data_IF_273405508966
#
_entry.id   IF_273405508966
#
_cell.length_a   1.000
_cell.length_b   1.000
_cell.length_c   1.000
_cell.angle_alpha   90.00
_cell.angle_beta   90.00
_cell.angle_gamma   90.00
#
_symmetry.space_group_name_H-M   'P 1'
#
loop_
_entity.id
_entity.type
_entity.pdbx_description
1 polymer ?
#
# COMPACT_ATOMS: atom_id res chain seq x y z
N UNK A 1 -8.26 8.97 0.35
CA UNK A 1 -9.08 8.17 -0.06
C UNK A 1 -9.80 6.89 0.71
N UNK A 2 -10.75 6.80 0.11
CA UNK A 2 -11.65 5.59 1.07
C UNK A 2 -12.18 4.65 0.61
N UNK A 3 -11.20 3.58 0.55
CA UNK A 3 -11.37 1.88 -0.42
C UNK A 3 -13.00 1.75 -0.26
N UNK A 4 -13.80 1.60 0.17
CA UNK A 4 -15.02 1.27 0.66
C UNK A 4 -16.23 1.61 -0.74
N UNK A 5 -15.45 2.92 -1.16
CA UNK A 5 -16.12 3.74 -2.31
C UNK A 5 -15.75 3.98 -3.64
N UNK A 6 -14.85 2.42 -3.25
CA UNK A 6 -14.09 2.15 -5.30
C UNK A 6 -14.99 1.40 -5.53
N UNK A 7 -14.94 1.19 -6.83
CA UNK A 7 -15.57 -0.03 -7.42
C UNK A 7 -14.70 -1.09 -8.12
N UNK A 8 -13.98 -1.65 -7.26
CA UNK A 8 -12.75 -2.56 -7.68
C UNK A 8 -13.15 -4.28 -7.71
N UNK A 9 -13.00 -4.49 -9.28
CA UNK A 9 -13.42 -6.18 -9.16
C UNK A 9 -12.12 -7.20 -8.35
N UNK A 10 -12.93 -7.85 -7.77
CA UNK A 10 -11.91 -9.15 -7.02
C UNK A 10 -10.22 -8.88 -8.28
N UNK A 11 -8.92 -9.77 -7.69
CA UNK A 11 -7.95 -10.23 -8.87
C UNK A 11 -8.01 -11.69 -8.78
N UNK A 12 -8.36 -11.57 -10.27
CA UNK A 12 -8.66 -13.14 -10.65
C UNK A 12 -7.33 -13.80 -11.01
N UNK A 13 -5.99 -13.38 -10.67
CA UNK A 13 -4.83 -13.86 -11.18
C UNK A 13 -4.66 -14.43 -12.81
N UNK A 14 -4.83 -13.48 -13.27
CA UNK A 14 -5.33 -13.79 -14.52
C UNK A 14 -3.71 -14.20 -15.17
N UNK A 15 -2.62 -14.22 -14.64
CA UNK A 15 -1.80 -15.58 -14.98
C UNK A 15 -0.53 -14.46 -16.54
N UNK A 16 0.00 -15.42 -17.13
CA UNK A 16 1.00 -15.11 -18.23
C UNK A 16 0.22 -13.99 -19.65
N UNK A 17 -0.97 -14.28 -19.47
CA UNK A 17 -2.27 -13.52 -20.57
C UNK A 17 -1.93 -11.88 -19.99
N UNK A 18 -1.97 -11.96 -18.48
CA UNK A 18 -1.63 -9.91 -18.57
C UNK A 18 -0.10 -9.70 -18.77
N UNK A 19 -0.30 -8.27 -19.38
CA UNK A 19 0.94 -7.38 -19.94
C UNK A 19 1.54 -7.37 -18.21
N UNK A 20 2.97 -7.62 -18.17
CA UNK A 20 3.69 -7.66 -16.90
C UNK A 20 3.62 -5.75 -16.63
N UNK A 21 3.14 -5.78 -15.36
CA UNK A 21 3.13 -4.17 -14.42
C UNK A 21 1.87 -3.78 -14.94
N UNK A 22 0.60 -4.08 -15.58
CA UNK A 22 -0.67 -3.83 -15.74
C UNK A 22 -1.90 -4.53 -15.19
N UNK A 23 -2.76 -3.97 -14.74
CA UNK A 23 -4.01 -5.01 -14.76
C UNK A 23 -5.16 -5.17 -15.84
N UNK A 24 -5.53 -6.28 -16.48
CA UNK A 24 -6.09 -6.48 -17.14
C UNK A 24 -7.83 -5.84 -17.33
N UNK A 25 -8.31 -5.31 -15.71
CA UNK A 25 -9.59 -4.94 -15.62
C UNK A 25 -9.42 -3.38 -14.96
N UNK A 26 -10.21 -2.59 -16.17
CA UNK A 26 -10.78 -1.15 -16.19
C UNK A 26 -11.28 -0.59 -15.46
N UNK A 27 -11.20 -0.51 -14.14
CA UNK A 27 -12.02 -0.17 -12.90
C UNK A 27 -11.64 0.98 -11.86
N UNK A 28 -12.01 1.86 -10.75
CA UNK A 28 -11.56 2.64 -9.94
C UNK A 28 -10.25 2.14 -9.80
N UNK A 29 -9.49 0.95 -9.75
CA UNK A 29 -8.01 1.11 -9.72
C UNK A 29 -6.79 1.76 -10.38
N UNK A 30 -7.71 2.47 -11.87
CA UNK A 30 -6.78 3.23 -12.66
C UNK A 30 -6.53 4.44 -12.02
N UNK A 31 -7.42 4.99 -11.32
CA UNK A 31 -7.09 5.92 -10.70
C UNK A 31 -6.50 5.69 -9.76
N UNK A 32 -6.47 4.44 -8.52
CA UNK A 32 -5.41 4.30 -7.44
C UNK A 32 -3.96 3.71 -7.93
N UNK A 33 -3.91 3.27 -9.12
CA UNK A 33 -2.62 3.63 -9.39
C UNK A 33 -1.98 4.44 -10.04
N UNK A 34 -2.61 6.00 -10.63
CA UNK A 34 -2.23 6.74 -11.14
C UNK A 34 -2.08 7.37 -9.65
N UNK A 35 -2.66 7.48 -8.69
CA UNK A 35 -2.28 8.10 -6.98
C UNK A 35 -1.23 7.51 -6.76
N UNK A 36 -0.50 6.10 -6.53
CA UNK A 36 0.35 5.47 -6.21
C UNK A 36 1.86 5.64 -6.54
N UNK A 37 1.47 6.12 -8.27
CA UNK A 37 2.46 6.71 -9.08
C UNK A 37 3.20 7.27 -8.32
N UNK A 38 2.56 8.76 -8.41
CA UNK A 38 2.67 10.11 -8.30
C UNK A 38 2.82 10.45 -6.38
N UNK A 39 2.87 9.07 -5.48
CA UNK A 39 2.58 9.52 -4.30
C UNK A 39 3.95 10.08 -3.82
N UNK A 40 4.28 10.60 -3.13
CA UNK A 40 5.82 10.75 -2.41
C UNK A 40 5.88 10.38 -1.36
N UNK A 41 4.77 9.77 -0.57
CA UNK A 41 4.54 8.95 0.59
C UNK A 41 2.98 8.29 0.69
N UNK A 42 2.92 7.02 1.23
CA UNK A 42 2.07 6.13 1.33
C UNK A 42 1.66 5.74 2.95
N UNK A 43 0.31 6.45 2.85
CA UNK A 43 -0.17 5.80 4.73
C UNK A 43 -1.49 4.86 4.28
N UNK A 44 -1.52 3.78 4.68
CA UNK A 44 -2.82 2.92 4.86
C UNK A 44 -3.53 2.95 6.50
N UNK A 45 -4.51 3.16 5.90
CA UNK A 45 -5.31 3.02 7.30
C UNK A 45 -6.55 2.18 7.17
N UNK A 46 -6.16 1.23 7.97
CA UNK A 46 -7.71 0.09 8.17
C UNK A 46 -8.36 -0.49 9.54
N UNK A 47 -9.48 -0.75 10.31
CA UNK A 47 -9.39 -1.41 11.04
C UNK A 47 -9.13 -2.30 10.91
N UNK A 48 -8.77 -3.19 12.09
CA UNK A 48 -9.18 -5.07 12.48
C UNK A 48 -9.86 -5.82 12.12
N UNK A 49 -9.86 -6.47 11.32
CA UNK A 49 -11.36 -7.52 10.98
C UNK A 49 -10.74 -8.84 11.04
N UNK A 50 -10.79 -9.88 11.82
CA UNK A 50 -10.60 -11.05 11.69
C UNK A 50 -8.83 -11.25 11.56
N UNK A 51 -8.47 -10.27 12.62
CA UNK A 51 -6.65 -10.23 12.62
C UNK A 51 -6.25 -9.40 11.61
N UNK A 52 -6.66 -8.98 10.58
CA UNK A 52 -6.45 -8.69 8.99
C UNK A 52 -7.19 -7.34 8.62
N UNK A 53 -6.78 -6.95 7.83
CA UNK A 53 -7.77 -5.11 7.38
C UNK A 53 -9.08 -5.92 6.73
N UNK A 54 -9.85 -4.72 6.66
CA UNK A 54 -11.06 -4.60 5.95
C UNK A 54 -10.95 -5.29 4.62
N UNK A 55 -11.78 -6.04 3.83
CA UNK A 55 -12.24 -6.14 2.90
C UNK A 55 -12.12 -5.11 1.37
N UNK A 56 -12.72 -3.90 1.78
CA UNK A 56 -12.35 -3.18 0.57
C UNK A 56 -10.47 -2.72 0.52
N UNK A 57 -10.33 -2.48 1.70
CA UNK A 57 -8.70 -2.58 1.20
C UNK A 57 -8.07 -3.99 0.89
N UNK A 58 -8.36 -4.99 1.27
CA UNK A 58 -8.17 -6.36 0.43
C UNK A 58 -7.95 -6.26 -1.16
N UNK A 59 -8.91 -6.01 -1.31
CA UNK A 59 -9.23 -6.08 -2.67
C UNK A 59 -8.47 -5.03 -3.57
N UNK A 60 -7.99 -3.56 -3.02
CA UNK A 60 -7.07 -3.05 -3.08
C UNK A 60 -6.20 -3.30 -3.16
N UNK A 61 -5.41 -4.12 -1.98
CA UNK A 61 -3.51 -5.02 -2.08
C UNK A 61 -3.74 -5.64 -2.89
N UNK A 62 -5.13 -6.84 -3.59
CA UNK A 62 -4.62 -8.19 -4.04
C UNK A 62 -4.65 -7.56 -5.56
N UNK A 63 -4.78 -6.24 -5.74
CA UNK A 63 -5.09 -5.76 -7.52
C UNK A 63 -3.49 -4.99 -7.38
N UNK A 64 -3.05 -4.94 -6.73
CA UNK A 64 -1.40 -4.27 -6.62
C UNK A 64 -0.66 -4.95 -7.33
N UNK A 65 -1.07 -6.39 -7.50
CA UNK A 65 -0.43 -7.67 -7.62
C UNK A 65 0.44 -7.71 -8.56
N UNK A 66 0.10 -7.11 -9.67
CA UNK A 66 0.48 -6.69 -11.34
C UNK A 66 1.82 -5.83 -11.39
N UNK A 67 1.58 -4.68 -10.32
CA UNK A 67 2.29 -3.98 -10.47
C UNK A 67 3.97 -3.98 -10.64
N UNK A 68 4.45 -5.49 -9.83
CA UNK A 68 5.67 -5.78 -9.48
C UNK A 68 5.79 -6.65 -10.65
N UNK A 69 5.95 -6.95 -11.44
CA UNK A 69 5.79 -8.56 -12.40
C UNK A 69 7.15 -9.40 -12.02
N UNK A 70 6.76 -10.48 -11.77
CA UNK A 70 7.95 -11.44 -12.19
C UNK A 70 8.64 -11.26 -13.57
N UNK A 71 9.86 -10.99 -13.79
CA UNK A 71 10.43 -11.24 -14.74
C UNK A 71 11.55 -11.74 -14.56
N UNK A 72 11.95 -12.33 -15.91
CA UNK A 72 13.34 -13.84 -16.40
C UNK A 72 14.44 -12.69 -16.37
N UNK A 73 15.58 -11.96 -15.94
CA UNK A 73 16.71 -11.85 -15.79
C UNK A 73 17.97 -12.33 -17.07
N UNK A 74 18.58 -11.73 -17.36
CA UNK A 74 19.43 -12.22 -18.63
C UNK A 74 20.59 -13.72 -18.05
N UNK A 75 20.39 -13.93 -17.22
CA UNK A 75 21.22 -14.88 -16.17
C UNK A 75 20.00 -15.71 -16.06
N UNK A 76 19.03 -16.14 -16.56
CA UNK A 76 18.42 -17.16 -16.47
C UNK A 76 17.10 -17.26 -15.10
N UNK A 77 17.75 -16.26 -14.31
CA UNK A 77 17.27 -15.78 -13.08
C UNK A 77 15.78 -15.15 -12.75
N UNK A 78 14.56 -15.60 -11.90
CA UNK A 78 13.67 -14.65 -12.39
C UNK A 78 13.88 -14.19 -10.85
N UNK A 79 13.03 -12.38 -11.04
CA UNK A 79 13.16 -11.73 -9.80
C UNK A 79 11.37 -10.69 -10.10
N UNK A 80 11.33 -10.38 -9.22
CA UNK A 80 10.47 -8.71 -8.92
C UNK A 80 10.62 -7.62 -8.63
N UNK A 81 10.64 -6.89 -9.88
CA UNK A 81 11.09 -5.74 -10.15
C UNK A 81 9.64 -5.14 -10.47
N UNK A 82 10.01 -3.62 -9.08
CA UNK A 82 8.56 -2.89 -8.88
C UNK A 82 8.48 -2.13 -10.12
N UNK A 83 7.23 -1.73 -10.68
CA UNK A 83 7.01 -0.71 -12.02
C UNK A 83 7.04 0.68 -11.85
N UNK A 84 7.32 0.58 -10.18
CA UNK A 84 7.79 2.31 -9.58
C UNK A 84 8.74 2.16 -8.83
N UNK A 85 9.89 2.52 -9.58
CA UNK A 85 11.31 1.96 -8.44
C UNK A 85 11.72 3.48 -7.68
N UNK A 86 10.65 3.80 -7.14
CA UNK A 86 10.70 5.23 -6.05
C UNK A 86 10.81 4.36 -4.69
N UNK A 87 11.81 5.18 -4.20
CA UNK A 87 11.86 4.83 -2.81
C UNK A 87 11.48 6.25 -2.11
N UNK A 88 10.05 5.94 -1.80
CA UNK A 88 9.02 6.59 -1.05
C UNK A 88 8.93 5.38 0.39
N UNK A 89 8.56 6.61 1.32
CA UNK A 89 8.01 5.96 2.86
C UNK A 89 6.74 5.60 3.03
N UNK A 90 6.46 4.41 3.65
CA UNK A 90 5.14 4.29 4.15
C UNK A 90 4.68 3.47 5.53
N UNK A 91 3.27 3.82 6.24
CA UNK A 91 3.35 3.58 7.28
C UNK A 91 2.08 3.21 7.29
N UNK A 92 1.57 2.35 8.20
CA UNK A 92 0.39 1.53 8.70
C UNK A 92 -0.10 2.28 10.14
N UNK A 93 -1.70 2.78 10.02
CA UNK A 93 -2.25 3.12 10.85
C UNK A 93 -3.90 2.34 11.10
N UNK A 94 -3.63 1.86 12.27
CA UNK A 94 -4.95 0.58 12.75
C UNK A 94 -5.50 1.54 14.33
N UNK A 95 -6.84 1.54 14.08
CA UNK A 95 -7.83 1.39 15.69
C UNK A 95 -8.32 -0.12 15.20
N UNK A 96 -8.43 -0.45 16.60
CA UNK A 96 -8.90 -1.79 17.40
C UNK A 96 -9.75 -1.65 18.69
N UNK A 97 -10.65 -2.66 18.80
CA UNK A 97 -11.70 -2.55 20.11
C UNK A 97 -10.92 -3.13 21.16
N UNK A 98 -10.33 -3.73 20.61
CA UNK A 98 -9.23 -4.90 22.30
C UNK A 98 -7.93 -4.69 22.15
N UNK A 99 -6.92 -5.38 22.89
CA UNK A 99 -5.90 -6.51 22.89
C UNK A 99 -5.62 -6.62 20.95
N UNK A 100 -6.31 -6.77 20.29
CA UNK A 100 -6.51 -7.53 19.10
C UNK A 100 -4.87 -7.17 18.82
N UNK A 101 -4.68 -8.40 17.89
CA UNK A 101 -3.52 -8.70 17.21
C UNK A 101 -3.90 -8.03 15.94
N UNK A 102 -2.66 -7.15 15.50
CA UNK A 102 -2.62 -6.70 14.29
C UNK A 102 -1.44 -6.78 13.57
N UNK A 103 -0.84 -7.83 13.86
CA UNK A 103 0.73 -8.41 13.28
C UNK A 103 0.58 -8.99 11.69
N UNK A 104 -1.14 -9.46 11.74
CA UNK A 104 -1.16 -9.74 10.40
C UNK A 104 -1.51 -9.21 9.48
N UNK A 105 -2.11 -8.25 9.78
CA UNK A 105 -2.69 -6.75 9.19
C UNK A 105 -1.42 -6.07 8.61
N UNK A 106 -0.53 -5.92 9.43
CA UNK A 106 0.82 -4.98 9.47
C UNK A 106 1.38 -5.37 8.56
N UNK A 107 1.54 -7.47 8.56
CA UNK A 107 2.52 -8.22 7.61
C UNK A 107 2.05 -7.60 6.44
N UNK A 108 0.80 -7.38 5.72
CA UNK A 108 -0.12 -7.58 4.75
C UNK A 108 0.26 -6.16 4.37
N UNK A 109 0.32 -5.29 5.23
CA UNK A 109 0.43 -3.74 4.65
C UNK A 109 1.92 -3.65 4.56
N UNK A 110 3.05 -4.34 5.41
CA UNK A 110 4.15 -3.66 4.98
C UNK A 110 4.62 -4.87 3.43
N UNK A 111 4.05 -5.91 3.38
CA UNK A 111 4.05 -6.54 1.96
C UNK A 111 3.36 -5.72 1.04
N UNK A 112 2.75 -5.31 0.91
CA UNK A 112 1.73 -4.50 0.10
C UNK A 112 2.69 -2.71 0.08
N UNK A 113 3.41 -2.10 1.09
CA UNK A 113 4.11 -1.05 0.62
C UNK A 113 5.46 -1.15 0.22
N UNK A 114 6.06 -2.51 0.46
CA UNK A 114 7.17 -2.92 -0.12
C UNK A 114 6.59 -2.93 -1.70
N UNK A 115 5.65 -3.98 -2.54
CA UNK A 115 5.26 -4.47 -3.41
C UNK A 115 4.95 -2.81 -4.42
N UNK A 116 4.45 -1.88 -3.96
CA UNK A 116 4.30 -0.91 -4.53
C UNK A 116 5.66 0.67 -4.30
N UNK A 117 6.70 0.14 -3.99
CA UNK A 117 7.74 0.92 -3.80
C UNK A 117 7.81 1.70 -2.94
N UNK A 118 7.33 1.58 -1.29
CA UNK A 118 7.29 2.20 -0.23
C UNK A 118 7.94 1.33 0.71
N UNK A 119 9.21 1.98 1.19
CA UNK A 119 9.69 1.25 2.90
C UNK A 119 8.55 2.17 4.04
N UNK A 120 8.90 0.72 4.49
CA UNK A 120 7.76 0.67 5.78
C UNK A 120 8.51 1.70 6.65
N UNK A 121 7.93 2.60 7.21
CA UNK A 121 8.62 2.90 8.48
C UNK A 121 7.93 2.97 9.70
N UNK A 122 6.75 2.79 9.99
CA UNK A 122 6.24 2.19 11.81
C UNK A 122 4.34 2.23 11.25
N UNK A 123 4.11 1.41 12.43
CA UNK A 123 2.52 1.24 12.25
C UNK A 123 2.49 1.94 14.02
N UNK A 124 1.32 2.76 13.78
CA UNK A 124 0.27 3.30 14.65
C UNK A 124 -1.01 2.27 14.73
N UNK A 125 -0.90 2.07 16.15
CA UNK A 125 -2.34 1.14 16.60
C UNK A 125 -2.47 1.68 17.57
N UNK A 126 -3.86 2.28 17.60
CA UNK A 126 -5.19 2.84 18.74
C UNK A 126 -5.34 1.75 19.40
N UNK A 127 -5.00 1.00 20.40
CA UNK A 127 -5.93 -0.38 20.76
C UNK A 127 -7.24 0.17 22.19
N UNK A 128 -7.75 -0.36 22.28
CA UNK A 128 -9.09 0.00 23.25
C UNK A 128 -10.06 1.48 22.66
N UNK A 129 -9.21 1.79 21.29
CA UNK A 129 -10.26 2.42 20.41
C UNK A 129 -12.14 2.55 20.90
N UNK A 130 -12.56 1.64 20.79
CA UNK A 130 -14.05 1.92 21.80
C UNK A 130 -14.31 1.99 22.66
N UNK A 131 -13.34 2.34 23.98
CA UNK A 131 -13.88 2.67 25.24
C UNK A 131 -13.58 3.96 25.21
N UNK A 132 -12.92 4.54 24.55
CA UNK A 132 -13.00 5.99 24.05
C UNK A 132 -12.97 6.51 23.03
N UNK A 133 -14.42 6.80 22.11
CA UNK A 133 -14.96 7.13 20.86
C UNK A 133 -14.42 8.54 20.42
N UNK A 134 -14.11 9.16 21.76
CA UNK A 134 -13.56 10.72 20.98
C UNK A 134 -12.43 11.06 20.62
N UNK A 135 -11.37 10.66 22.00
CA UNK A 135 -9.58 10.90 21.46
C UNK A 135 -8.71 9.77 21.85
N UNK A 136 -7.59 10.04 20.72
CA UNK A 136 -6.84 9.14 20.51
C UNK A 136 -5.82 9.60 22.27
N UNK A 137 -5.08 8.68 22.32
CA UNK A 137 -3.60 9.51 23.53
C UNK A 137 -3.15 10.62 23.02
N UNK A 138 -2.93 11.07 23.65
CA UNK A 138 -1.92 12.23 23.48
C UNK A 138 -0.39 11.45 22.85
N UNK A 139 0.25 10.82 23.42
CA UNK A 139 1.23 10.56 22.98
C UNK A 139 1.02 9.71 21.42
N UNK A 140 0.00 9.32 20.96
CA UNK A 140 0.04 8.71 19.95
C UNK A 140 -0.51 9.34 18.84
N UNK A 141 -1.34 10.58 19.31
CA UNK A 141 -1.24 11.69 18.35
C UNK A 141 0.63 12.55 17.99
N UNK A 142 1.04 12.64 19.42
CA UNK A 142 2.47 12.80 19.41
C UNK A 142 2.92 12.54 18.17
N UNK A 143 3.29 11.07 18.16
CA UNK A 143 4.10 9.84 17.37
C UNK A 143 3.53 10.51 15.93
N UNK A 144 1.87 10.21 15.83
CA UNK A 144 1.48 10.61 14.39
C UNK A 144 2.38 12.11 13.70
N UNK A 145 2.04 12.85 14.33
CA UNK A 145 2.79 14.44 14.09
C UNK A 145 4.27 13.86 13.63
N UNK A 146 4.93 13.35 14.38
CA UNK A 146 6.46 13.27 14.41
C UNK A 146 6.45 12.06 12.92
N UNK A 147 5.55 11.03 13.04
CA UNK A 147 5.55 10.01 11.92
C UNK A 147 5.47 11.38 10.10
N UNK A 148 4.49 12.16 10.54
CA UNK A 148 3.72 12.65 9.11
C UNK A 148 4.98 13.39 8.86
N UNK A 149 5.62 14.15 9.70
CA UNK A 149 6.96 14.82 9.35
C UNK A 149 8.11 13.80 8.39
N UNK A 150 8.64 13.26 9.30
CA UNK A 150 9.43 11.91 8.50
C UNK A 150 9.11 11.75 7.21
N UNK A 151 8.04 11.18 7.21
CA UNK A 151 7.20 10.91 5.56
C UNK A 151 7.40 11.84 4.42
N UNK A 152 7.03 13.38 4.92
CA UNK A 152 7.26 14.49 4.08
C UNK A 152 8.64 14.84 4.27
N UNK A 153 9.76 15.30 5.17
CA UNK A 153 11.11 15.24 4.79
C UNK A 153 12.02 14.05 4.58
N UNK A 154 11.39 13.50 3.87
CA UNK A 154 12.48 12.23 3.43
C UNK A 154 12.68 13.39 1.78
N UNK A 155 13.90 13.22 1.25
CA UNK A 155 14.69 14.24 0.13
C UNK A 155 13.73 13.28 -1.52
N UNK A 156 12.97 14.23 -2.08
CA UNK A 156 13.03 13.94 -3.63
C UNK A 156 13.37 12.69 -4.21
N UNK A 157 12.84 11.20 -4.21
CA UNK A 157 13.01 9.84 -4.89
C UNK A 157 14.03 10.40 -6.04
N UNK A 158 15.20 10.44 -6.07
CA UNK A 158 16.06 10.32 -7.67
C UNK A 158 15.52 9.18 -7.89
N UNK A 159 14.75 8.43 -8.74
CA UNK A 159 14.27 7.23 -9.53
C UNK A 159 14.57 7.38 -11.12
N UNK A 160 15.16 6.28 -12.04
CA UNK A 160 14.65 6.51 -13.19
C UNK A 160 13.48 6.52 -13.57
N UNK A 161 13.80 7.93 -14.95
CA UNK A 161 12.01 8.39 -15.31
C UNK A 161 11.60 7.08 -16.04
N UNK A 162 10.60 6.73 -15.53
CA UNK A 162 10.45 5.06 -16.60
C UNK A 162 9.81 5.69 -17.75
N UNK A 163 10.30 4.84 -18.81
CA UNK A 163 10.42 5.54 -20.18
C UNK A 163 8.79 5.61 -20.62
N UNK A 164 8.75 6.62 -21.15
CA UNK A 164 7.45 7.14 -21.85
C UNK A 164 7.00 6.03 -22.58
N UNK A 165 5.19 6.17 -22.46
CA UNK A 165 4.82 5.33 -23.52
C UNK A 165 4.58 5.96 -25.01
N UNK A 166 5.24 5.21 -26.32
CA UNK A 166 5.16 5.24 -27.02
C UNK A 166 3.47 4.81 -27.20
N UNK A 167 2.59 5.51 -27.70
CA UNK A 167 1.65 4.67 -28.12
C UNK A 167 1.19 4.48 -29.19
N UNK A 168 0.81 3.14 -29.13
CA UNK A 168 0.32 1.98 -30.21
C UNK A 168 -1.44 1.86 -29.87
#
# INVERSE_FOLDING_TARGET
MRAYTLAIKPCIACGPDATPGYCIFHDDMDRVYALLERAHAVVVGSPIYFDTVSGPLKLLIDRCNCITPLVTLPDGSQDCIPKWARTRRGAFVTACSTDHRYDLAERSVRGFLKWVGAKWEETLAWQHADNDLGTAPADLIARARALGRRLIESAPLEGPAVGTREAR
#
